data_IF_718761324418
#
_entry.id   IF_718761324418
#
_cell.length_a   1.000
_cell.length_b   1.000
_cell.length_c   1.000
_cell.angle_alpha   90.00
_cell.angle_beta   90.00
_cell.angle_gamma   90.00
#
_symmetry.space_group_name_H-M   'P 1'
#
loop_
_entity.id
_entity.type
_entity.pdbx_description
1 polymer ?
#
# COMPACT_ATOMS: atom_id res chain seq x y z
N UNK A 1 -27.72 14.50 58.09
CA UNK A 1 -26.26 13.16 57.75
C UNK A 1 -25.99 13.40 55.86
N UNK A 2 -24.90 14.30 55.29
CA UNK A 2 -24.70 14.24 53.88
C UNK A 2 -23.54 13.46 53.73
N UNK A 3 -23.61 12.28 52.97
CA UNK A 3 -22.66 11.73 52.94
C UNK A 3 -21.45 12.03 51.85
N UNK A 4 -20.75 12.56 51.95
CA UNK A 4 -19.25 12.50 50.77
C UNK A 4 -18.57 11.54 50.73
N UNK A 5 -18.90 10.85 49.64
CA UNK A 5 -17.79 10.07 48.74
C UNK A 5 -17.16 10.31 48.04
N UNK A 6 -15.73 9.36 48.25
CA UNK A 6 -14.79 9.66 47.63
C UNK A 6 -14.38 9.93 46.27
N UNK A 7 -13.55 11.09 45.42
CA UNK A 7 -14.02 11.78 44.62
C UNK A 7 -12.42 10.89 44.07
N UNK A 8 -12.79 9.75 42.99
CA UNK A 8 -12.03 9.31 41.94
C UNK A 8 -10.94 10.25 41.43
N UNK A 9 -9.49 9.42 40.96
CA UNK A 9 -8.76 10.53 40.31
C UNK A 9 -9.13 11.02 39.17
N UNK A 10 -8.79 12.37 38.99
CA UNK A 10 -9.28 12.75 37.42
C UNK A 10 -8.42 12.43 36.42
N UNK A 11 -8.29 11.46 35.46
CA UNK A 11 -7.41 11.70 34.64
C UNK A 11 -7.29 13.04 33.68
N UNK A 12 -6.22 13.47 34.00
CA UNK A 12 -6.03 14.50 33.13
C UNK A 12 -5.75 14.22 31.81
N UNK A 13 -6.45 14.46 30.65
CA UNK A 13 -6.47 14.17 29.03
C UNK A 13 -5.37 15.33 28.92
N UNK A 14 -4.20 14.84 28.08
CA UNK A 14 -2.80 15.26 28.11
C UNK A 14 -3.56 16.07 26.19
N UNK A 15 -2.93 16.74 26.46
CA UNK A 15 -3.17 17.48 24.66
C UNK A 15 -2.18 17.44 23.90
N UNK A 16 -2.58 16.60 23.01
CA UNK A 16 -1.61 16.65 21.49
C UNK A 16 -0.67 17.83 21.03
N UNK A 17 0.59 18.00 20.77
CA UNK A 17 1.13 18.65 19.99
C UNK A 17 1.92 18.12 19.25
N UNK A 18 1.78 19.26 18.25
CA UNK A 18 2.58 18.82 17.01
C UNK A 18 3.59 19.73 16.52
N UNK A 19 5.07 19.28 16.37
CA UNK A 19 5.78 20.02 16.42
C UNK A 19 5.50 20.46 14.10
N UNK A 20 6.07 21.55 13.83
CA UNK A 20 5.96 22.50 12.56
C UNK A 20 6.91 21.22 11.36
N UNK A 21 7.04 19.92 11.85
CA UNK A 21 7.50 18.79 10.85
C UNK A 21 6.38 17.94 10.42
N UNK A 22 5.30 18.44 11.07
CA UNK A 22 4.34 17.09 10.94
C UNK A 22 4.67 15.89 11.50
N UNK A 23 5.62 15.39 12.47
CA UNK A 23 5.89 14.40 12.70
C UNK A 23 4.97 14.15 14.48
N UNK A 24 4.63 13.02 14.30
CA UNK A 24 3.39 13.07 15.82
C UNK A 24 5.04 12.25 16.83
N UNK A 25 5.45 12.56 17.66
CA UNK A 25 6.42 12.47 18.71
C UNK A 25 5.27 11.79 19.24
N UNK A 26 5.18 10.59 19.49
CA UNK A 26 4.78 9.09 20.34
C UNK A 26 5.25 9.53 22.22
N UNK A 27 4.26 10.44 22.10
CA UNK A 27 4.44 10.54 23.71
C UNK A 27 4.09 9.01 24.82
N UNK A 28 5.34 8.75 25.39
CA UNK A 28 4.62 7.57 25.94
C UNK A 28 3.60 7.31 26.90
N UNK A 29 2.26 6.71 26.96
CA UNK A 29 1.65 6.94 27.42
C UNK A 29 2.07 5.92 28.23
N UNK A 30 2.12 6.80 29.72
CA UNK A 30 2.31 5.76 31.01
C UNK A 30 1.00 4.99 31.34
N UNK A 31 1.11 3.68 31.07
CA UNK A 31 -0.20 3.05 31.70
C UNK A 31 0.27 2.57 33.14
N UNK A 32 -0.89 3.23 34.06
CA UNK A 32 0.03 3.46 35.17
C UNK A 32 -1.26 1.99 36.21
N UNK A 33 -1.47 0.60 35.74
CA UNK A 33 -1.73 -0.34 35.93
C UNK A 33 -0.98 -1.94 35.53
N UNK A 34 -0.54 -1.78 34.95
CA UNK A 34 0.33 -3.16 33.57
C UNK A 34 1.40 -3.98 35.07
N UNK A 35 0.72 -5.01 35.89
CA UNK A 35 1.69 -5.79 36.11
C UNK A 35 3.12 -6.33 35.59
N UNK A 36 4.19 -6.00 36.35
CA UNK A 36 4.85 -6.23 35.85
C UNK A 36 5.44 -7.50 35.16
N UNK A 37 5.91 -7.33 33.57
CA UNK A 37 6.41 -8.16 33.13
C UNK A 37 7.19 -9.23 33.73
N UNK A 38 6.72 -10.44 33.85
CA UNK A 38 7.93 -11.81 34.24
C UNK A 38 9.07 -11.40 33.34
N UNK A 39 9.97 -11.33 34.48
CA UNK A 39 11.61 -11.14 33.85
C UNK A 39 12.41 -11.98 32.57
N UNK A 40 11.46 -13.34 32.53
CA UNK A 40 12.44 -14.37 31.28
C UNK A 40 11.79 -13.55 30.31
N UNK A 41 10.71 -12.64 29.82
CA UNK A 41 10.61 -12.34 28.80
C UNK A 41 11.64 -11.00 27.39
N UNK A 42 12.35 -10.22 28.56
CA UNK A 42 12.36 -8.96 28.54
C UNK A 42 14.49 -8.91 27.56
N UNK A 43 14.89 -10.34 27.77
CA UNK A 43 16.36 -10.66 27.52
C UNK A 43 15.69 -10.74 25.82
N UNK A 44 15.01 -11.67 25.39
CA UNK A 44 14.82 -12.21 24.43
C UNK A 44 14.62 -11.36 23.26
N UNK A 45 13.92 -10.29 24.04
CA UNK A 45 13.82 -8.84 23.09
C UNK A 45 14.68 -8.30 22.70
N UNK A 46 15.59 -8.15 23.54
CA UNK A 46 17.00 -7.36 23.83
C UNK A 46 17.68 -7.72 22.38
N UNK A 47 17.76 -9.35 22.53
CA UNK A 47 18.31 -9.06 21.58
C UNK A 47 18.15 -9.46 20.23
N UNK A 48 16.45 -9.39 19.62
CA UNK A 48 16.38 -9.07 18.90
C UNK A 48 16.20 -8.08 18.15
N UNK A 49 16.24 -7.07 18.99
CA UNK A 49 16.28 -5.81 19.18
C UNK A 49 17.82 -4.98 18.55
N UNK A 50 18.86 -5.75 19.20
CA UNK A 50 19.91 -5.60 19.22
C UNK A 50 20.29 -5.86 17.38
N UNK A 51 20.11 -6.86 17.42
CA UNK A 51 20.16 -7.79 15.77
C UNK A 51 19.95 -6.88 14.91
N UNK A 52 18.35 -6.81 14.87
CA UNK A 52 17.73 -5.34 13.96
C UNK A 52 18.29 -4.05 13.97
N UNK A 53 18.98 -3.57 15.14
CA UNK A 53 20.09 -2.70 15.22
C UNK A 53 21.27 -2.32 13.75
N UNK A 54 22.10 -4.07 14.95
CA UNK A 54 22.99 -4.10 13.76
C UNK A 54 22.98 -4.51 12.50
N UNK A 55 21.43 -5.48 12.02
CA UNK A 55 21.51 -5.45 10.49
C UNK A 55 21.24 -4.06 9.72
N UNK A 56 20.36 -3.13 10.58
CA UNK A 56 20.26 -2.08 9.83
C UNK A 56 21.53 -0.86 9.82
N UNK A 57 22.49 -0.87 10.29
CA UNK A 57 23.45 -0.39 10.56
C UNK A 57 24.82 -0.99 9.48
N UNK A 58 24.89 -2.07 9.82
CA UNK A 58 25.53 -2.79 8.44
C UNK A 58 24.86 -2.86 6.90
N UNK A 59 24.04 -2.48 6.88
CA UNK A 59 23.06 -2.62 5.26
C UNK A 59 23.52 -0.83 5.25
N UNK A 60 23.31 0.08 6.09
CA UNK A 60 23.77 1.26 5.91
C UNK A 60 25.48 1.74 5.75
N UNK A 61 26.66 0.80 6.12
CA UNK A 61 27.61 0.88 5.60
C UNK A 61 27.79 0.38 4.22
N UNK A 62 27.26 -1.02 4.22
CA UNK A 62 27.56 -1.59 2.70
C UNK A 62 26.75 -0.86 1.69
N UNK A 63 25.76 -0.22 1.31
CA UNK A 63 25.11 0.84 1.04
C UNK A 63 26.44 1.76 0.48
N UNK A 64 26.82 2.55 1.54
CA UNK A 64 28.29 3.66 1.55
C UNK A 64 29.30 2.69 0.81
N UNK A 65 29.95 2.00 0.74
CA UNK A 65 30.56 1.30 0.33
C UNK A 65 30.13 1.30 -0.83
N UNK A 66 28.80 0.52 -1.45
CA UNK A 66 28.53 0.05 -2.90
C UNK A 66 28.67 1.23 -3.51
N UNK A 67 28.42 2.76 -2.85
CA UNK A 67 28.08 3.92 -3.69
C UNK A 67 29.70 4.55 -3.91
N UNK A 68 30.41 4.35 -2.77
CA UNK A 68 31.95 4.91 -2.98
C UNK A 68 32.74 3.74 -4.20
N UNK A 69 32.54 2.47 -4.40
CA UNK A 69 33.48 1.55 -5.03
C UNK A 69 32.49 1.16 -6.44
N UNK A 70 33.12 0.86 -7.49
CA UNK A 70 32.55 0.30 -8.66
C UNK A 70 32.86 -0.97 -8.62
N UNK A 71 31.79 -2.29 -8.80
CA UNK A 71 32.03 -3.60 -8.54
C UNK A 71 31.73 -4.41 -10.06
N UNK A 72 32.67 -3.77 -11.26
CA UNK A 72 32.05 -4.42 -12.49
C UNK A 72 31.72 -5.82 -12.50
N UNK A 73 32.69 -6.75 -11.38
CA UNK A 73 32.82 -8.24 -12.20
C UNK A 73 32.07 -8.85 -10.42
N UNK A 74 31.23 -8.20 -9.95
CA UNK A 74 30.65 -8.62 -8.63
C UNK A 74 32.05 -8.88 -7.51
N UNK A 75 30.98 -8.84 -6.09
CA UNK A 75 32.24 -9.35 -5.33
C UNK A 75 31.50 -10.46 -4.43
N UNK A 76 32.83 -10.58 -3.80
CA UNK A 76 33.10 -11.76 -2.74
C UNK A 76 32.26 -11.42 -1.13
N UNK A 77 31.90 -12.40 -0.80
CA UNK A 77 31.32 -12.38 0.52
C UNK A 77 32.48 -11.62 1.56
N UNK A 78 33.39 -12.48 1.10
CA UNK A 78 35.54 -11.93 2.00
C UNK A 78 35.71 -10.54 1.60
N UNK A 79 35.86 -10.10 0.26
CA UNK A 79 36.28 -8.95 -0.09
C UNK A 79 34.78 -7.75 0.68
N UNK A 80 33.50 -8.07 0.58
CA UNK A 80 32.89 -7.21 1.37
C UNK A 80 32.69 -6.93 2.54
N UNK A 81 33.39 -8.02 3.11
CA UNK A 81 33.51 -8.05 4.65
C UNK A 81 34.59 -7.28 5.01
N UNK A 82 35.71 -7.15 4.19
CA UNK A 82 36.83 -7.02 4.34
C UNK A 82 36.95 -5.38 4.41
N UNK A 83 36.19 -5.00 3.15
CA UNK A 83 35.87 -3.66 3.53
C UNK A 83 34.85 -2.80 4.24
N UNK A 84 34.05 -3.63 5.03
CA UNK A 84 32.89 -3.65 5.34
C UNK A 84 33.74 -2.60 6.92
N UNK A 85 34.35 -4.20 7.65
CA UNK A 85 35.65 -3.70 8.69
C UNK A 85 36.51 -2.41 8.45
N UNK A 86 37.06 -2.07 7.57
CA UNK A 86 37.90 -0.85 6.92
C UNK A 86 36.85 0.33 7.87
N UNK A 87 35.67 0.29 7.58
CA UNK A 87 34.45 1.53 7.86
C UNK A 87 34.65 1.56 9.03
N UNK A 88 34.63 2.83 9.79
CA UNK A 88 34.10 2.71 10.97
C UNK A 88 32.72 2.73 11.52
N UNK A 89 32.75 2.16 12.36
CA UNK A 89 31.25 1.91 13.42
C UNK A 89 30.48 3.08 13.43
N UNK A 90 28.65 3.16 13.21
CA UNK A 90 28.32 4.38 13.53
C UNK A 90 28.68 4.99 15.15
N UNK A 91 28.83 6.38 15.28
CA UNK A 91 28.53 6.50 16.56
C UNK A 91 27.73 6.27 17.67
N UNK A 92 27.62 6.04 18.40
CA UNK A 92 26.62 5.34 19.47
C UNK A 92 25.83 3.87 19.65
N UNK A 93 27.03 3.42 18.20
CA UNK A 93 26.29 2.04 18.56
C UNK A 93 26.88 1.18 19.28
N UNK A 94 25.77 0.48 20.30
CA UNK A 94 25.95 -0.40 21.34
C UNK A 94 26.62 -1.70 20.92
N UNK A 95 28.04 -1.91 21.71
CA UNK A 95 28.84 -3.13 21.15
C UNK A 95 27.43 -4.10 21.77
N UNK A 96 27.59 -5.33 20.89
CA UNK A 96 26.71 -6.16 21.44
C UNK A 96 27.37 -6.69 22.27
N UNK A 97 26.42 -7.47 23.34
CA UNK A 97 26.29 -8.05 25.09
C UNK A 97 26.35 -9.28 24.47
N UNK A 98 27.62 -10.02 23.91
CA UNK A 98 28.15 -10.97 23.76
C UNK A 98 28.42 -11.33 25.61
N UNK A 99 27.01 -11.80 26.00
CA UNK A 99 27.50 -12.26 27.21
C UNK A 99 28.41 -13.48 27.61
N UNK A 100 29.52 -12.77 27.88
CA UNK A 100 30.46 -13.50 27.96
C UNK A 100 30.58 -14.78 29.21
N UNK A 101 29.15 -15.34 29.06
CA UNK A 101 28.91 -16.79 29.71
C UNK A 101 29.76 -17.30 28.62
N UNK A 102 31.01 -17.69 28.94
CA UNK A 102 31.42 -19.06 29.04
C UNK A 102 31.02 -19.34 29.80
N UNK A 103 29.63 -20.36 29.38
CA UNK A 103 29.52 -21.88 30.21
C UNK A 103 30.79 -22.12 29.98
N UNK A 104 31.32 -22.91 31.43
CA UNK A 104 32.66 -22.98 31.67
C UNK A 104 32.32 -24.76 31.06
N UNK A 105 33.23 -24.39 29.82
CA UNK A 105 33.16 -26.01 29.17
C UNK A 105 32.83 -26.99 30.08
N UNK A 106 31.17 -27.67 29.57
CA UNK A 106 30.97 -28.56 30.29
C UNK A 106 31.73 -29.83 29.91
N UNK A 107 32.12 -30.54 31.16
CA UNK A 107 33.76 -31.61 30.65
C UNK A 107 33.01 -32.48 30.17
N UNK A 108 32.43 -32.20 28.44
CA UNK A 108 31.81 -33.47 27.99
C UNK A 108 33.18 -34.57 27.49
N UNK A 109 32.82 -35.30 28.05
CA UNK A 109 33.62 -36.67 28.32
C UNK A 109 34.34 -36.54 26.57
N UNK A 110 35.76 -36.64 27.38
CA UNK A 110 36.33 -36.74 25.99
C UNK A 110 35.90 -37.68 25.04
N UNK A 111 35.09 -37.79 23.85
CA UNK A 111 35.41 -39.00 22.66
C UNK A 111 37.05 -38.31 21.81
N UNK A 112 37.64 -39.16 22.11
CA UNK A 112 39.05 -39.07 21.53
C UNK A 112 39.83 -39.36 20.40
N UNK A 113 39.07 -38.31 19.53
CA UNK A 113 39.28 -38.34 18.51
C UNK A 113 40.78 -37.77 18.24
N UNK A 114 42.24 -38.63 17.45
CA UNK A 114 42.84 -38.65 17.63
C UNK A 114 43.62 -37.42 16.59
N UNK A 115 43.07 -36.58 16.65
CA UNK A 115 43.70 -34.76 16.15
C UNK A 115 43.00 -34.12 16.56
N UNK A 116 42.36 -33.94 17.70
CA UNK A 116 40.83 -33.03 18.14
C UNK A 116 41.80 -31.50 18.79
N UNK A 117 42.17 -31.04 17.77
CA UNK A 117 41.85 -29.82 18.04
C UNK A 117 40.84 -29.06 18.39
N UNK A 118 40.05 -28.58 19.35
CA UNK A 118 38.62 -28.38 19.67
C UNK A 118 39.22 -26.35 19.21
N UNK A 119 38.72 -26.19 18.26
CA UNK A 119 38.80 -25.04 18.21
C UNK A 119 37.76 -24.02 18.45
N UNK A 120 38.28 -23.17 19.80
CA UNK A 120 37.90 -22.57 21.02
C UNK A 120 36.30 -22.00 20.03
N UNK A 121 35.36 -22.03 20.37
CA UNK A 121 33.81 -21.16 19.94
C UNK A 121 34.62 -19.71 19.52
N UNK A 122 35.12 -19.95 18.49
CA UNK A 122 35.98 -18.16 18.11
C UNK A 122 34.86 -17.02 17.77
N UNK A 123 34.88 -16.16 19.11
CA UNK A 123 34.43 -15.25 19.19
C UNK A 123 33.92 -14.06 17.66
N UNK A 124 33.08 -13.56 17.28
CA UNK A 124 33.60 -12.53 16.35
C UNK A 124 34.53 -11.83 16.37
N UNK A 125 35.34 -11.54 15.43
CA UNK A 125 36.40 -11.20 15.10
C UNK A 125 36.17 -9.28 15.76
N UNK A 126 35.01 -8.76 15.41
CA UNK A 126 34.90 -7.57 15.66
C UNK A 126 33.32 -7.17 16.30
N UNK A 127 33.43 -7.23 17.39
CA UNK A 127 31.83 -7.51 18.32
C UNK A 127 31.48 -5.55 18.55
N UNK A 128 32.53 -4.96 18.46
CA UNK A 128 31.89 -3.09 18.40
C UNK A 128 31.25 -3.24 16.97
N UNK A 129 31.65 -3.97 16.13
CA UNK A 129 31.25 -3.44 14.66
C UNK A 129 29.71 -4.24 14.09
N UNK A 130 29.03 -3.33 13.90
CA UNK A 130 27.47 -4.00 13.68
C UNK A 130 27.65 -4.96 12.70
N UNK A 131 29.25 -5.27 11.52
CA UNK A 131 29.14 -6.41 10.81
C UNK A 131 30.33 -7.21 11.30
N UNK A 132 29.52 -8.06 12.58
CA UNK A 132 30.23 -8.65 13.40
C UNK A 132 31.59 -9.99 13.29
N UNK A 133 30.80 -10.34 11.70
CA UNK A 133 31.47 -11.58 11.05
C UNK A 133 30.90 -11.94 9.88
N UNK A 134 31.95 -12.63 9.20
CA UNK A 134 31.15 -12.65 7.94
C UNK A 134 30.08 -13.70 7.41
N UNK A 135 29.40 -14.47 8.56
CA UNK A 135 28.57 -15.26 8.73
C UNK A 135 27.24 -14.62 9.21
N UNK A 136 27.71 -13.20 10.12
CA UNK A 136 26.60 -12.54 9.95
C UNK A 136 26.04 -11.38 8.86
N UNK A 137 27.09 -11.16 7.98
CA UNK A 137 27.04 -10.38 6.98
C UNK A 137 25.99 -11.66 5.49
N UNK A 138 26.45 -12.76 5.87
CA UNK A 138 26.03 -13.68 4.78
C UNK A 138 24.49 -13.95 5.33
N UNK A 139 24.14 -14.00 6.54
CA UNK A 139 22.89 -14.70 6.66
C UNK A 139 21.97 -13.20 6.78
N UNK A 140 22.28 -12.42 7.32
CA UNK A 140 21.38 -11.09 7.55
C UNK A 140 21.58 -10.12 6.83
N UNK A 141 22.47 -9.54 6.45
CA UNK A 141 22.67 -8.05 5.96
C UNK A 141 22.34 -8.28 4.22
N UNK A 142 23.56 -9.61 3.96
CA UNK A 142 23.26 -9.63 2.31
C UNK A 142 21.98 -10.11 1.43
N UNK A 143 21.23 -11.04 2.34
CA UNK A 143 19.64 -11.32 2.17
C UNK A 143 18.83 -10.12 1.85
N UNK A 144 19.01 -9.59 2.93
CA UNK A 144 18.17 -7.54 3.31
C UNK A 144 18.47 -6.75 1.94
N UNK A 145 19.77 -6.56 1.63
CA UNK A 145 19.83 -5.78 0.48
C UNK A 145 19.24 -6.95 -0.82
N UNK A 146 19.48 -8.30 -0.65
CA UNK A 146 19.20 -8.93 -1.73
C UNK A 146 17.27 -8.62 -2.20
N UNK A 147 16.89 -8.84 -1.24
CA UNK A 147 15.14 -8.68 -0.61
C UNK A 147 14.84 -7.08 -1.17
N UNK A 148 15.95 -6.39 -0.99
CA UNK A 148 14.89 -4.80 -1.57
C UNK A 148 16.20 -4.73 -3.40
N UNK A 149 16.61 -5.95 -3.71
CA UNK A 149 16.61 -5.96 -4.98
C UNK A 149 17.67 -4.82 -5.52
N UNK A 150 18.62 -4.46 -4.37
CA UNK A 150 19.99 -3.58 -4.85
C UNK A 150 21.36 -4.75 -5.35
N UNK A 151 20.89 -5.71 -4.39
CA UNK A 151 21.99 -6.88 -5.45
C UNK A 151 21.77 -7.89 -5.40
N UNK A 152 22.00 -8.71 -6.60
CA UNK A 152 22.00 -10.06 -6.59
C UNK A 152 22.70 -11.30 -6.79
N UNK A 153 22.63 -12.50 -6.50
CA UNK A 153 23.59 -13.44 -6.20
C UNK A 153 23.63 -14.09 -7.81
N UNK A 154 24.67 -14.17 -8.39
CA UNK A 154 24.77 -14.92 -9.89
C UNK A 154 26.16 -15.95 -9.68
N UNK A 155 25.77 -17.09 -10.35
CA UNK A 155 27.22 -17.64 -10.64
C UNK A 155 27.88 -17.56 -11.61
N UNK A 156 29.00 -17.27 -11.01
CA UNK A 156 30.32 -16.90 -12.11
C UNK A 156 31.71 -17.87 -12.34
N UNK A 157 31.97 -18.30 -13.92
CA UNK A 157 32.96 -18.96 -13.74
C UNK A 157 34.07 -18.56 -13.13
N UNK A 158 34.89 -19.47 -12.21
CA UNK A 158 36.09 -18.63 -11.82
C UNK A 158 37.34 -18.05 -12.91
N UNK A 159 38.03 -16.93 -12.29
CA UNK A 159 39.26 -16.46 -13.61
C UNK A 159 40.16 -18.03 -14.05
N UNK A 160 40.59 -18.83 -13.28
CA UNK A 160 41.21 -19.70 -14.16
C UNK A 160 40.40 -20.45 -14.92
N UNK A 161 39.01 -20.80 -14.79
CA UNK A 161 38.05 -20.89 -15.81
C UNK A 161 38.06 -20.39 -16.76
N UNK A 162 37.67 -19.12 -16.81
CA UNK A 162 37.86 -18.37 -17.97
C UNK A 162 39.22 -18.31 -18.71
N UNK A 163 40.40 -18.01 -18.06
CA UNK A 163 41.60 -17.90 -18.90
C UNK A 163 41.38 -19.61 -19.53
N UNK A 164 41.39 -21.02 -18.91
CA UNK A 164 41.25 -22.29 -19.68
C UNK A 164 40.09 -22.35 -21.06
N UNK A 165 39.38 -21.40 -20.94
CA UNK A 165 38.36 -21.41 -21.98
C UNK A 165 38.71 -19.89 -22.94
N UNK A 166 39.31 -19.23 -22.53
CA UNK A 166 40.43 -17.77 -23.66
C UNK A 166 41.44 -18.71 -24.28
N UNK A 167 42.20 -19.82 -23.59
CA UNK A 167 43.21 -20.88 -23.74
C UNK A 167 42.83 -21.67 -25.01
N UNK A 168 40.96 -22.26 -25.30
CA UNK A 168 40.62 -22.73 -25.78
C UNK A 168 41.00 -24.72 -25.01
N UNK A 169 41.78 -24.82 -24.11
CA UNK A 169 41.56 -26.30 -23.58
C UNK A 169 40.22 -27.15 -23.03
N UNK A 170 39.68 -25.94 -22.93
CA UNK A 170 38.27 -26.88 -22.64
C UNK A 170 37.39 -26.41 -24.11
N UNK A 171 36.78 -28.07 -24.33
CA UNK A 171 36.12 -27.73 -25.87
C UNK A 171 34.62 -27.52 -25.19
N UNK A 172 34.06 -26.72 -25.86
CA UNK A 172 32.99 -25.48 -25.83
C UNK A 172 31.49 -26.50 -25.58
N UNK A 173 31.95 -27.91 -25.40
CA UNK A 173 30.33 -28.91 -25.25
C UNK A 173 30.66 -29.39 -23.92
N UNK A 174 31.51 -29.15 -23.33
CA UNK A 174 31.77 -30.05 -21.81
C UNK A 174 30.69 -29.32 -21.18
N UNK A 175 30.30 -29.62 -20.41
CA UNK A 175 29.81 -28.75 -18.76
C UNK A 175 30.48 -28.73 -18.01
N UNK A 176 30.37 -27.26 -17.19
CA UNK A 176 31.13 -27.39 -16.24
C UNK A 176 31.20 -27.77 -15.05
N UNK A 177 31.72 -28.41 -14.32
CA UNK A 177 31.70 -28.80 -13.05
C UNK A 177 31.06 -27.90 -12.32
N UNK A 178 30.44 -27.78 -11.20
CA UNK A 178 30.45 -26.89 -10.16
C UNK A 178 31.54 -26.05 -9.55
N UNK A 179 32.62 -26.68 -9.14
CA UNK A 179 33.78 -26.12 -8.45
C UNK A 179 34.44 -25.33 -9.28
N UNK A 180 33.69 -25.17 -10.82
CA UNK A 180 34.52 -24.21 -11.84
C UNK A 180 33.71 -22.77 -11.65
N UNK A 181 32.93 -22.65 -11.01
CA UNK A 181 32.04 -21.24 -10.50
C UNK A 181 32.15 -20.63 -9.01
N UNK A 182 32.06 -19.95 -9.28
CA UNK A 182 32.05 -18.70 -7.48
C UNK A 182 30.82 -18.08 -7.90
N UNK A 183 30.21 -18.22 -6.55
CA UNK A 183 29.14 -17.21 -6.38
C UNK A 183 29.49 -15.63 -6.08
N UNK A 184 28.62 -14.89 -6.65
CA UNK A 184 29.17 -13.75 -7.08
C UNK A 184 28.17 -12.56 -6.70
N UNK A 185 28.32 -11.78 -5.59
CA UNK A 185 27.20 -10.51 -5.59
C UNK A 185 27.19 -9.69 -6.52
N UNK A 186 26.34 -9.56 -7.34
CA UNK A 186 26.23 -8.03 -8.19
C UNK A 186 25.13 -7.01 -7.90
N UNK A 187 25.57 -5.81 -8.20
CA UNK A 187 24.73 -4.31 -7.63
C UNK A 187 23.93 -4.52 -8.99
N UNK A 188 22.73 -4.17 -8.62
CA UNK A 188 21.84 -3.96 -9.86
C UNK A 188 21.08 -2.16 -9.54
N UNK A 189 21.72 -1.47 -10.85
CA UNK A 189 21.56 -0.25 -11.11
C UNK A 189 20.54 0.18 -10.74
N UNK A 190 20.64 1.37 -10.70
CA UNK A 190 19.39 1.84 -9.66
C UNK A 190 18.23 2.05 -10.85
N UNK A 191 18.44 2.36 -12.19
CA UNK A 191 17.81 2.23 -13.16
C UNK A 191 16.97 0.98 -13.41
N UNK A 192 17.60 -0.41 -13.23
CA UNK A 192 17.02 -1.52 -13.33
C UNK A 192 16.40 -2.10 -11.97
N UNK A 193 16.42 -1.34 -11.05
CA UNK A 193 15.43 -2.05 -10.35
C UNK A 193 13.89 -1.63 -10.21
N UNK A 194 13.29 -2.79 -10.09
CA UNK A 194 11.62 -2.84 -10.08
C UNK A 194 11.60 -2.13 -9.13
N UNK A 195 10.23 -0.96 -9.80
CA UNK A 195 9.92 0.26 -8.92
C UNK A 195 9.26 -0.59 -8.11
N UNK A 196 9.16 -0.14 -6.67
CA UNK A 196 8.24 -0.83 -5.83
C UNK A 196 6.63 -0.89 -5.92
N UNK A 197 5.77 -2.01 -5.89
CA UNK A 197 4.60 -1.88 -6.87
C UNK A 197 4.08 -0.37 -5.72
N UNK A 198 2.88 0.75 -6.65
CA UNK A 198 2.52 1.90 -6.38
C UNK A 198 1.64 0.90 -5.07
N UNK A 199 1.73 1.79 -3.90
CA UNK A 199 0.72 1.61 -2.57
C UNK A 199 -0.77 1.37 -3.69
N UNK A 200 -1.44 -0.38 -3.30
CA UNK A 200 -2.57 -0.40 -3.99
C UNK A 200 -3.90 0.49 -3.50
N UNK A 201 -4.21 1.22 -3.90
CA UNK A 201 -5.28 2.23 -3.59
C UNK A 201 -6.10 1.43 -2.45
N UNK A 202 -6.22 2.53 -1.40
CA UNK A 202 -7.09 1.62 -0.48
C UNK A 202 -8.46 1.40 -0.87
N UNK A 203 -9.01 -0.10 -0.98
CA UNK A 203 -10.10 -0.35 -1.22
C UNK A 203 -10.71 0.55 -0.47
N UNK A 204 -12.39 1.22 -0.85
CA UNK A 204 -13.36 2.07 -0.13
C UNK A 204 -14.01 0.66 0.46
N UNK A 205 -14.05 0.59 1.71
CA UNK A 205 -15.22 0.05 2.28
C UNK A 205 -16.81 0.44 1.79
N UNK A 206 -17.26 -0.21 1.12
CA UNK A 206 -18.78 -0.33 0.62
C UNK A 206 -19.81 -0.47 2.01
N UNK A 207 -20.26 -0.03 2.48
CA UNK A 207 -21.17 0.19 3.15
C UNK A 207 -21.05 0.33 4.66
N UNK A 208 -19.71 1.27 5.10
CA UNK A 208 -19.35 1.74 6.07
C UNK A 208 -21.10 2.54 6.98
N UNK A 209 -21.74 3.31 5.98
CA UNK A 209 -23.05 3.74 6.04
C UNK A 209 -24.06 2.76 6.85
N UNK A 210 -24.11 1.81 6.43
CA UNK A 210 -25.02 0.72 6.72
C UNK A 210 -24.62 0.22 7.97
N UNK A 211 -23.35 0.31 8.61
CA UNK A 211 -22.77 -0.37 9.74
C UNK A 211 -22.06 -1.56 9.35
N UNK A 212 -21.39 -1.37 8.12
CA UNK A 212 -20.24 -2.82 7.77
C UNK A 212 -19.18 -2.24 8.73
N UNK A 213 -18.60 -3.49 9.82
CA UNK A 213 -17.61 -3.44 10.50
C UNK A 213 -17.72 -2.63 12.09
N UNK A 214 -19.24 -2.16 11.87
CA UNK A 214 -20.01 -1.92 13.76
C UNK A 214 -19.89 -3.49 14.79
N UNK A 215 -19.36 -2.81 15.93
CA UNK A 215 -18.80 -4.41 16.75
C UNK A 215 -20.60 -4.98 17.21
N UNK A 216 -20.36 -5.87 16.71
CA UNK A 216 -22.01 -6.58 17.33
C UNK A 216 -21.30 -7.76 18.19
N UNK A 217 -20.00 -7.72 18.54
CA UNK A 217 -19.79 -9.14 19.38
C UNK A 217 -20.80 -9.11 20.74
N UNK A 218 -20.96 -7.91 21.61
CA UNK A 218 -21.87 -7.64 22.29
C UNK A 218 -23.30 -8.15 22.02
N UNK A 219 -24.29 -9.14 21.28
CA UNK A 219 -25.29 -9.08 20.85
C UNK A 219 -25.17 -10.51 20.75
N UNK A 220 -26.43 -11.02 21.39
CA UNK A 220 -27.01 -12.97 20.94
C UNK A 220 -27.01 -13.48 19.66
N UNK A 221 -26.25 -14.67 20.00
CA UNK A 221 -26.14 -15.13 18.47
C UNK A 221 -27.42 -15.14 17.16
N UNK A 222 -28.74 -15.00 17.42
CA UNK A 222 -29.91 -14.84 16.82
C UNK A 222 -29.69 -13.25 16.76
N UNK A 223 -29.11 -12.70 17.62
CA UNK A 223 -29.55 -10.47 16.64
C UNK A 223 -28.18 -10.77 16.04
N UNK A 224 -27.22 -11.24 16.17
CA UNK A 224 -25.97 -11.15 15.21
C UNK A 224 -26.36 -11.27 13.82
N UNK A 225 -26.76 -12.81 13.57
CA UNK A 225 -27.55 -13.40 12.25
C UNK A 225 -28.33 -12.53 11.64
N UNK A 226 -29.63 -11.64 12.94
CA UNK A 226 -30.41 -11.18 11.88
C UNK A 226 -29.77 -9.67 11.38
N UNK A 227 -29.30 -9.36 12.12
CA UNK A 227 -28.12 -7.82 11.53
C UNK A 227 -27.23 -8.20 10.71
N UNK A 228 -26.73 -9.68 10.65
CA UNK A 228 -25.49 -9.67 9.20
C UNK A 228 -26.46 -9.53 7.98
N UNK A 229 -27.83 -10.68 8.29
CA UNK A 229 -28.70 -10.64 7.01
C UNK A 229 -29.74 -9.20 6.65
N UNK A 230 -29.76 -8.25 7.47
CA UNK A 230 -30.03 -6.61 7.44
C UNK A 230 -28.65 -5.98 6.54
N UNK A 231 -27.96 -6.12 7.27
CA UNK A 231 -26.69 -5.60 6.77
C UNK A 231 -26.32 -5.90 5.27
N UNK A 232 -26.28 -7.10 4.74
CA UNK A 232 -25.67 -7.39 3.55
C UNK A 232 -26.53 -7.38 2.28
N UNK A 233 -28.59 -7.04 2.78
CA UNK A 233 -29.25 -6.82 2.05
C UNK A 233 -29.15 -5.26 1.71
N UNK A 234 -28.89 -4.44 2.47
CA UNK A 234 -28.60 -3.09 2.19
C UNK A 234 -27.44 -2.95 1.88
N UNK A 235 -25.93 -3.61 2.05
CA UNK A 235 -24.68 -3.41 0.97
C UNK A 235 -25.27 -3.75 -0.57
N UNK A 236 -25.62 -4.61 -0.61
CA UNK A 236 -26.38 -5.40 -1.84
C UNK A 236 -27.28 -3.63 -2.94
N UNK A 237 -27.82 -3.36 -1.93
CA UNK A 237 -28.98 -2.42 -2.75
C UNK A 237 -27.73 -1.18 -2.94
N UNK A 238 -26.76 -0.80 -1.72
CA UNK A 238 -25.98 -0.08 -1.89
C UNK A 238 -24.83 -0.51 -3.20
N UNK A 239 -24.56 -1.49 -2.91
CA UNK A 239 -23.84 -1.79 -4.02
C UNK A 239 -24.25 -1.42 -5.88
N UNK A 240 -25.32 -2.09 -6.17
CA UNK A 240 -26.63 -1.71 -7.44
C UNK A 240 -26.80 -0.82 -7.45
N UNK A 241 -26.91 0.63 -6.54
CA UNK A 241 -27.01 1.76 -6.86
C UNK A 241 -25.42 2.88 -6.84
N UNK A 242 -24.78 2.18 -6.07
CA UNK A 242 -23.24 2.51 -7.04
C UNK A 242 -22.82 2.03 -8.33
N UNK A 243 -23.45 1.38 -8.85
CA UNK A 243 -22.82 0.42 -10.06
C UNK A 243 -24.27 1.04 -11.44
N UNK A 244 -25.56 1.49 -10.63
CA UNK A 244 -25.90 2.27 -11.34
C UNK A 244 -25.76 4.06 -11.89
N UNK A 245 -25.40 4.46 -10.60
CA UNK A 245 -24.82 5.87 -10.64
C UNK A 245 -23.62 5.92 -11.65
N UNK A 246 -22.50 4.89 -11.67
CA UNK A 246 -21.37 4.91 -12.52
C UNK A 246 -21.54 4.89 -13.84
N UNK A 247 -22.94 4.03 -14.09
CA UNK A 247 -23.13 3.51 -15.37
C UNK A 247 -24.28 5.05 -15.97
N UNK A 248 -24.71 5.58 -15.40
CA UNK A 248 -25.79 6.77 -15.57
C UNK A 248 -24.25 8.14 -15.90
N UNK A 249 -23.72 7.75 -14.76
CA UNK A 249 -22.29 8.88 -14.74
C UNK A 249 -21.80 9.20 -16.15
N UNK A 250 -21.14 7.32 -16.28
CA UNK A 250 -20.20 7.27 -17.84
C UNK A 250 -20.92 7.32 -18.42
N UNK A 251 -22.74 7.23 -19.17
CA UNK A 251 -23.44 7.63 -20.29
C UNK A 251 -23.11 9.34 -20.20
N UNK A 252 -24.04 10.12 -18.90
CA UNK A 252 -23.78 11.24 -19.21
C UNK A 252 -22.56 12.33 -19.74
N UNK A 253 -21.70 11.20 -19.39
CA UNK A 253 -20.30 11.95 -19.92
C UNK A 253 -20.13 11.96 -21.44
N UNK A 254 -20.70 11.05 -22.09
CA UNK A 254 -20.96 10.33 -23.19
C UNK A 254 -21.64 11.23 -23.78
N UNK A 255 -22.64 11.74 -23.30
CA UNK A 255 -23.75 12.27 -24.02
C UNK A 255 -23.25 14.20 -24.13
N UNK A 256 -22.25 14.14 -22.89
CA UNK A 256 -21.90 15.50 -23.00
C UNK A 256 -20.46 16.34 -23.90
N UNK A 257 -19.85 14.70 -24.15
CA UNK A 257 -19.04 14.72 -25.31
C UNK A 257 -19.38 14.43 -26.80
N UNK A 258 -20.39 13.69 -26.94
CA UNK A 258 -21.28 13.73 -28.16
C UNK A 258 -22.52 14.53 -28.96
N UNK A 259 -22.64 15.39 -28.94
CA UNK A 259 -23.51 16.41 -29.27
C UNK A 259 -24.33 15.75 -30.14
N UNK A 260 -23.82 14.98 -31.28
CA UNK A 260 -24.73 14.61 -32.21
C UNK A 260 -25.91 13.72 -31.69
N UNK A 261 -25.13 12.91 -31.49
CA UNK A 261 -25.36 11.71 -30.32
C UNK A 261 -26.96 12.20 -29.09
N UNK A 262 -27.18 13.23 -28.27
CA UNK A 262 -27.61 14.57 -27.91
C UNK A 262 -28.69 14.91 -28.87
N UNK A 263 -28.93 15.34 -29.96
CA UNK A 263 -29.78 15.30 -30.99
C UNK A 263 -30.26 14.35 -31.35
N UNK A 264 -29.80 13.23 -31.50
CA UNK A 264 -30.37 12.27 -31.83
C UNK A 264 -31.58 11.50 -31.01
N UNK A 265 -31.49 11.72 -29.73
CA UNK A 265 -31.89 11.35 -28.79
C UNK A 265 -33.13 12.32 -28.36
N UNK A 266 -32.57 13.30 -28.65
CA UNK A 266 -33.67 14.57 -28.67
C UNK A 266 -34.67 13.95 -30.14
N UNK A 267 -34.62 14.29 -30.88
CA UNK A 267 -35.33 13.70 -31.92
C UNK A 267 -36.38 12.20 -31.89
N UNK A 268 -35.47 11.58 -31.57
CA UNK A 268 -36.31 10.18 -31.21
C UNK A 268 -37.23 9.84 -29.88
N UNK A 269 -36.95 10.82 -28.74
CA UNK A 269 -37.76 10.83 -27.73
C UNK A 269 -39.01 12.45 -28.48
N UNK A 270 -38.82 13.17 -29.41
CA UNK A 270 -39.85 13.89 -30.35
C UNK A 270 -40.86 12.95 -31.35
N UNK A 271 -40.52 11.81 -31.46
CA UNK A 271 -41.42 11.12 -32.22
C UNK A 271 -41.99 10.08 -31.66
N UNK A 272 -41.27 9.69 -30.55
CA UNK A 272 -42.25 9.09 -29.70
C UNK A 272 -43.55 9.53 -28.83
N UNK A 273 -42.98 10.67 -28.56
CA UNK A 273 -43.91 11.92 -27.77
C UNK A 273 -45.16 12.23 -28.54
N UNK A 274 -45.18 12.32 -30.23
CA UNK A 274 -45.90 12.22 -30.74
C UNK A 274 -46.58 10.77 -31.26
N UNK A 275 -46.15 9.94 -31.12
CA UNK A 275 -46.67 8.70 -31.43
C UNK A 275 -47.91 7.63 -30.12
N UNK A 276 -46.98 8.44 -29.26
CA UNK A 276 -48.15 7.98 -27.69
C UNK A 276 -48.83 8.50 -27.47
N UNK A 277 -49.20 9.89 -28.12
CA UNK A 277 -50.26 11.11 -27.57
C UNK A 277 -49.89 11.65 -26.01
N UNK A 278 -48.76 11.35 -25.70
CA UNK A 278 -48.07 12.01 -24.39
C UNK A 278 -48.22 13.84 -24.54
N UNK A 279 -47.82 14.20 -25.76
CA UNK A 279 -48.12 15.56 -25.63
C UNK A 279 -49.76 16.02 -25.56
N UNK A 280 -50.84 15.26 -26.58
CA UNK A 280 -52.26 15.44 -25.92
C UNK A 280 -51.86 15.17 -24.24
N UNK A 281 -51.83 14.06 -23.43
CA UNK A 281 -52.02 14.23 -21.95
C UNK A 281 -51.40 15.15 -21.32
N UNK A 282 -50.08 15.49 -21.91
CA UNK A 282 -49.53 16.63 -21.02
C UNK A 282 -49.79 18.09 -21.33
N UNK A 283 -50.58 18.41 -22.27
CA UNK A 283 -51.31 19.56 -22.24
C UNK A 283 -52.66 19.56 -21.91
N UNK A 284 -53.23 18.62 -21.90
CA UNK A 284 -54.82 18.12 -20.69
C UNK A 284 -53.96 18.40 -19.32
N UNK A 285 -53.17 17.57 -18.91
CA UNK A 285 -52.85 18.31 -17.68
C UNK A 285 -52.52 19.61 -17.56
N UNK A 286 -52.16 19.99 -18.26
CA UNK A 286 -51.76 21.44 -18.21
C UNK A 286 -53.15 22.65 -17.73
N UNK A 287 -54.19 22.29 -18.63
CA UNK A 287 -54.99 22.31 -18.83
C UNK A 287 -56.43 22.34 -17.56
N UNK A 288 -56.00 20.88 -17.12
CA UNK A 288 -56.37 20.72 -15.55
C UNK A 288 -55.90 21.25 -14.65
N UNK A 289 -54.15 21.62 -14.65
CA UNK A 289 -53.41 22.50 -14.05
C UNK A 289 -54.01 24.23 -13.55
N UNK A 290 -53.93 24.42 -14.91
CA UNK A 290 -54.68 26.08 -14.77
C UNK A 290 -55.49 25.83 -14.06
N UNK A 291 -56.59 24.91 -14.25
CA UNK A 291 -58.21 25.11 -13.72
C UNK A 291 -58.04 24.91 -11.68
N UNK A 292 -56.95 23.99 -11.78
CA UNK A 292 -56.49 23.48 -10.43
C UNK A 292 -55.82 24.69 -9.61
N UNK A 293 -55.18 25.45 -10.30
CA UNK A 293 -54.06 26.95 -9.59
C UNK A 293 -55.27 27.40 -8.51
N UNK A 294 -56.37 27.45 -8.83
CA UNK A 294 -57.51 28.28 -7.76
C UNK A 294 -58.04 28.02 -6.61
N UNK A 295 -57.01 26.47 -6.22
CA UNK A 295 -57.20 25.88 -5.07
C UNK A 295 -55.95 25.35 -4.38
N UNK A 296 -55.27 26.58 -4.20
CA UNK A 296 -53.73 26.66 -3.39
C UNK A 296 -53.50 25.49 -2.04
N UNK A 297 -52.60 24.06 -2.60
CA UNK A 297 -52.03 23.70 -1.45
C UNK A 297 -50.97 23.85 -1.25
N UNK A 298 -50.22 25.02 -0.77
CA UNK A 298 -48.62 25.42 -1.14
C UNK A 298 -47.71 24.89 -0.53
N UNK A 299 -47.47 23.21 -0.96
CA UNK A 299 -46.87 21.87 0.13
C UNK A 299 -45.97 21.33 -1.21
N UNK A 300 -45.05 21.64 -1.65
CA UNK A 300 -44.22 21.27 -2.47
C UNK A 300 -42.78 21.85 -3.00
N UNK A 301 -41.56 21.92 -2.11
CA UNK A 301 -40.43 22.26 -2.67
C UNK A 301 -40.20 22.93 -4.05
N UNK A 302 -39.83 23.54 -4.40
CA UNK A 302 -39.32 24.35 -6.20
C UNK A 302 -37.81 24.24 -6.14
N UNK A 303 -36.81 23.62 -5.40
CA UNK A 303 -35.52 23.74 -6.00
C UNK A 303 -35.16 22.41 -7.08
N UNK A 304 -35.87 21.32 -7.10
CA UNK A 304 -35.13 19.94 -7.58
C UNK A 304 -35.86 20.55 -9.19
N UNK A 305 -37.01 20.76 -9.47
CA UNK A 305 -38.11 21.20 -10.56
C UNK A 305 -37.51 22.53 -11.27
N UNK A 306 -36.12 23.55 -10.96
CA UNK A 306 -36.11 24.59 -11.34
C UNK A 306 -34.89 24.17 -12.45
N UNK A 307 -33.92 22.85 -11.86
CA UNK A 307 -32.83 22.38 -12.54
C UNK A 307 -33.67 21.71 -13.86
N UNK A 308 -34.61 21.24 -13.78
CA UNK A 308 -35.03 19.93 -14.74
C UNK A 308 -35.92 20.75 -15.84
N UNK A 309 -36.05 22.46 -15.53
CA UNK A 309 -36.67 23.23 -16.49
C UNK A 309 -36.07 23.79 -17.37
N UNK A 310 -34.73 24.34 -16.31
CA UNK A 310 -33.66 25.16 -17.34
C UNK A 310 -33.08 24.12 -18.23
N UNK A 311 -32.53 23.12 -17.77
CA UNK A 311 -32.01 22.22 -18.70
C UNK A 311 -33.10 21.61 -20.42
N UNK A 312 -34.03 21.58 -19.54
CA UNK A 312 -35.21 21.04 -20.74
C UNK A 312 -35.50 22.40 -21.92
N UNK A 313 -35.63 23.97 -21.64
CA UNK A 313 -35.30 25.07 -21.86
C UNK A 313 -34.00 25.20 -22.94
N UNK A 314 -33.13 24.73 -22.20
CA UNK A 314 -31.63 24.91 -23.20
C UNK A 314 -31.79 24.30 -24.46
N UNK A 315 -32.64 22.72 -24.11
CA UNK A 315 -32.63 21.78 -25.10
C UNK A 315 -33.84 22.75 -26.35
N UNK A 316 -34.60 22.88 -25.77
CA UNK A 316 -35.46 23.44 -26.89
C UNK A 316 -34.75 24.32 -27.86
N UNK A 317 -34.74 25.40 -26.90
CA UNK A 317 -33.45 26.96 -27.69
C UNK A 317 -32.19 26.12 -28.49
N UNK A 318 -31.40 24.97 -28.72
CA UNK A 318 -30.53 24.13 -28.98
C UNK A 318 -31.54 23.77 -30.37
N UNK A 319 -32.34 23.18 -30.50
CA UNK A 319 -33.69 22.77 -31.39
C UNK A 319 -33.74 23.68 -32.37
N UNK A 320 -34.54 24.48 -31.76
CA UNK A 320 -35.39 25.55 -32.53
C UNK A 320 -33.59 26.55 -33.38
N UNK A 321 -32.66 26.76 -32.64
CA UNK A 321 -31.51 27.39 -33.51
C UNK A 321 -31.36 26.44 -34.85
N UNK A 322 -30.93 25.09 -34.44
CA UNK A 322 -30.65 24.08 -35.23
C UNK A 322 -31.72 24.10 -36.21
N UNK A 323 -33.09 24.16 -36.00
CA UNK A 323 -34.41 24.23 -36.83
C UNK A 323 -34.34 25.52 -38.23
N UNK A 324 -33.68 26.83 -37.33
CA UNK A 324 -34.04 27.53 -38.12
C UNK A 324 -32.16 27.92 -39.34
N UNK A 325 -31.09 27.46 -38.50
CA UNK A 325 -30.30 26.92 -39.89
C UNK A 325 -30.54 26.26 -40.86
N UNK A 326 -31.47 25.16 -40.96
CA UNK A 326 -31.80 24.41 -41.73
C UNK A 326 -32.46 25.04 -43.13
N UNK A 327 -33.81 25.84 -42.58
CA UNK A 327 -34.45 26.82 -43.55
C UNK A 327 -33.40 28.12 -43.94
N UNK A 328 -32.47 28.12 -43.15
CA UNK A 328 -31.43 29.58 -44.31
C UNK A 328 -30.87 28.93 -45.41
N UNK A 329 -29.92 27.52 -45.13
CA UNK A 329 -29.78 26.58 -45.92
C UNK A 329 -30.40 26.21 -47.40
N UNK A 330 -31.39 26.36 -47.14
CA UNK A 330 -32.66 25.81 -48.51
C UNK A 330 -32.91 27.09 -49.48
N UNK A 331 -32.43 28.33 -48.90
CA UNK A 331 -32.96 29.66 -49.11
C UNK A 331 -31.46 29.90 -50.48
N UNK A 332 -30.65 29.52 -49.89
CA UNK A 332 -29.22 29.80 -50.83
C UNK A 332 -28.86 29.16 -51.61
N UNK A 333 -29.69 28.14 -52.04
CA UNK A 333 -29.08 26.64 -53.35
C UNK A 333 -29.87 27.04 -54.76
N UNK A 334 -30.58 28.12 -54.63
CA UNK A 334 -31.70 28.35 -55.73
C UNK A 334 -31.45 29.84 -56.79
N UNK A 335 -29.80 30.15 -56.08
CA UNK A 335 -29.62 31.08 -57.40
C UNK A 335 -28.74 30.19 -58.34
#
# INVERSE_FOLDING_TARGET
MARTGPIGPVCLSAGVQTDDTGYVMATEILDCGRRRPTAPMASHNLFMTQRLKGQAAGVAIIRRILQRESFPNGFTTAEMYDLAVKEPAPEGFPSFPLSRQRLAPAATRKKKDKKGVVEPQSYPGHPDHPVRSIRFLKEFILPALAGQKEIAMMRKPTAKTLAALEAGELPKTTRLTASQFEWKWWVIPPEQRPKAPAPKPAKRIVGLEVGVDSDTSHLNKRRQEARVGKVSREVEKLKAYSEFSQRRDALMDRLEKDSELTLQLAERMERLGNRSGLNEVLEEERVVRSDRSRRGTSIASNDSNEFVRSRADKIRQLVAYKAGQRSRGLEAGTR
#
